data_IF_247826318871
#
_entry.id   IF_247826318871
#
_cell.length_a   1.000
_cell.length_b   1.000
_cell.length_c   1.000
_cell.angle_alpha   90.00
_cell.angle_beta   90.00
_cell.angle_gamma   90.00
#
_symmetry.space_group_name_H-M   'P 1'
#
loop_
_entity.id
_entity.type
_entity.pdbx_description
1 polymer ?
#
# COMPACT_ATOMS: atom_id res chain seq x y z
N UNK A 1 8.42 -1.99 -15.82
CA UNK A 1 7.86 -0.84 -15.33
C UNK A 1 6.64 -0.81 -15.35
N UNK A 2 5.39 -1.46 -14.47
CA UNK A 2 3.67 -1.70 -14.70
C UNK A 2 3.56 -0.24 -14.91
N UNK A 3 2.53 -0.19 -16.70
CA UNK A 3 1.32 0.50 -16.54
C UNK A 3 -0.13 0.34 -16.14
N UNK A 4 -0.58 1.82 -15.55
CA UNK A 4 -1.85 1.57 -15.24
C UNK A 4 -3.01 2.73 -15.67
N UNK A 5 -4.08 2.97 -15.96
CA UNK A 5 -4.52 3.87 -15.36
C UNK A 5 -4.54 5.04 -14.56
N UNK A 6 -4.03 5.59 -14.47
CA UNK A 6 -3.54 6.99 -13.49
C UNK A 6 -5.29 7.29 -13.09
N UNK A 7 -6.07 7.81 -13.29
CA UNK A 7 -7.81 8.17 -13.20
C UNK A 7 -8.37 7.24 -12.09
N UNK A 8 -8.57 5.66 -13.00
CA UNK A 8 -8.92 4.84 -12.06
C UNK A 8 -8.41 4.21 -10.92
N UNK A 9 -7.11 4.37 -11.00
CA UNK A 9 -6.18 4.34 -9.40
C UNK A 9 -6.74 5.53 -8.52
N UNK A 10 -6.97 6.98 -8.80
CA UNK A 10 -7.13 7.63 -7.78
C UNK A 10 -8.56 7.70 -7.64
N UNK A 11 -9.64 6.98 -8.53
CA UNK A 11 -10.91 6.73 -7.85
C UNK A 11 -11.13 5.83 -6.73
N UNK A 12 -9.68 4.92 -6.26
CA UNK A 12 -9.91 4.21 -5.37
C UNK A 12 -9.33 4.73 -3.97
N UNK A 13 -10.61 4.36 -2.60
CA UNK A 13 -10.44 4.75 -1.91
C UNK A 13 -9.51 3.95 -1.13
N UNK A 14 -7.88 4.13 -0.41
CA UNK A 14 -7.48 2.96 -0.05
C UNK A 14 -7.98 2.64 1.61
N UNK A 15 -8.63 4.07 2.28
CA UNK A 15 -8.86 3.51 3.59
C UNK A 15 -10.70 3.76 3.83
N UNK A 16 -11.27 3.28 2.73
CA UNK A 16 -12.74 3.06 2.98
C UNK A 16 -13.31 1.91 3.96
N UNK A 17 -13.76 2.72 4.82
CA UNK A 17 -13.97 2.29 6.46
C UNK A 17 -13.00 1.86 7.29
N UNK A 18 -12.07 2.31 6.92
CA UNK A 18 -11.13 2.85 8.58
C UNK A 18 -10.69 4.29 8.79
N UNK A 19 -11.42 5.25 7.83
CA UNK A 19 -10.90 6.63 8.48
C UNK A 19 -12.40 7.54 8.20
N UNK A 20 -12.28 8.62 8.85
CA UNK A 20 -13.48 9.28 8.68
C UNK A 20 -14.05 10.32 10.00
N UNK A 21 -13.33 10.17 10.47
CA UNK A 21 -13.68 11.15 12.33
C UNK A 21 -13.62 12.74 12.14
N UNK A 22 -14.66 13.90 12.16
CA UNK A 22 -14.31 14.69 12.24
C UNK A 22 -12.88 15.73 12.32
N UNK A 23 -12.57 15.86 11.48
CA UNK A 23 -11.24 16.81 11.34
C UNK A 23 -10.06 15.46 10.37
N UNK A 24 -11.14 14.60 10.17
CA UNK A 24 -10.06 13.92 8.78
C UNK A 24 -10.08 14.48 8.06
N UNK A 25 -9.22 14.57 6.74
CA UNK A 25 -8.62 15.00 5.45
C UNK A 25 -7.69 14.85 4.69
N UNK A 26 -7.92 14.04 3.37
CA UNK A 26 -6.95 14.49 2.66
C UNK A 26 -6.68 15.74 1.80
N UNK A 27 -4.41 16.01 2.55
CA UNK A 27 -4.70 17.37 1.93
C UNK A 27 -4.03 17.01 0.71
N UNK A 28 -3.48 16.06 0.11
CA UNK A 28 -2.92 15.57 -0.99
C UNK A 28 -3.36 14.53 -2.00
N UNK A 29 -3.17 13.78 -2.85
CA UNK A 29 -3.62 12.46 -3.68
C UNK A 29 -3.00 12.64 -4.79
N UNK A 30 -2.29 12.17 -5.28
CA UNK A 30 -1.98 12.30 -6.71
C UNK A 30 -0.85 11.10 -7.05
N UNK A 31 -0.73 10.62 -9.00
CA UNK A 31 0.05 9.95 -9.05
C UNK A 31 1.29 10.66 -9.81
N UNK A 32 2.75 10.11 -8.88
CA UNK A 32 3.79 11.23 -9.02
C UNK A 32 5.13 10.16 -9.12
N UNK A 33 6.19 10.72 -9.90
CA UNK A 33 7.50 9.66 -9.79
C UNK A 33 8.34 9.92 -8.57
N UNK A 34 8.30 8.51 -8.31
CA UNK A 34 9.43 8.68 -7.09
C UNK A 34 10.30 9.23 -7.20
N UNK A 35 11.13 9.99 -6.54
CA UNK A 35 12.56 10.66 -6.57
C UNK A 35 13.38 9.95 -5.91
N UNK A 36 13.04 8.90 -4.77
CA UNK A 36 13.89 8.20 -3.79
C UNK A 36 13.35 6.66 -3.46
N UNK A 37 13.68 6.15 -3.66
CA UNK A 37 13.37 4.24 -3.12
C UNK A 37 12.02 4.54 -1.58
N UNK A 38 12.28 3.12 -1.15
CA UNK A 38 11.42 3.23 0.38
C UNK A 38 9.95 1.93 -0.12
N UNK A 39 9.52 1.96 1.26
CA UNK A 39 8.41 1.11 1.51
C UNK A 39 6.43 1.04 0.83
N UNK A 40 6.53 0.07 0.11
CA UNK A 40 4.78 0.21 -0.43
C UNK A 40 4.40 0.07 0.87
N UNK A 41 3.32 0.96 0.84
CA UNK A 41 2.17 0.49 2.14
C UNK A 41 1.28 -0.26 1.87
N UNK A 42 1.35 -0.69 0.84
CA UNK A 42 0.03 -2.27 0.69
C UNK A 42 1.18 -3.34 0.56
N UNK A 43 1.98 -3.62 -0.55
CA UNK A 43 2.43 -5.24 -0.31
C UNK A 43 3.99 -5.25 0.34
N UNK A 44 4.62 -3.91 1.16
CA UNK A 44 5.85 -4.10 1.47
C UNK A 44 6.62 -3.77 1.03
N UNK A 45 7.02 -4.21 -0.40
CA UNK A 45 7.43 -4.64 -1.38
C UNK A 45 8.47 -2.76 -1.54
N UNK A 46 9.80 -2.89 -2.15
CA UNK A 46 10.53 -1.76 -2.33
C UNK A 46 9.65 -0.87 -3.69
N UNK A 47 9.78 0.08 -3.55
CA UNK A 47 9.45 1.21 -4.34
C UNK A 47 11.01 1.86 -4.64
N UNK A 48 11.27 1.61 -6.33
CA UNK A 48 12.49 2.17 -6.81
C UNK A 48 12.28 3.63 -7.44
N UNK A 49 13.54 4.79 -6.97
CA UNK A 49 13.94 5.91 -8.02
C UNK A 49 13.16 5.73 -9.15
N UNK A 50 12.08 6.54 -9.60
CA UNK A 50 11.87 6.43 -10.92
C UNK A 50 10.82 5.70 -11.23
N UNK A 51 9.90 5.03 -10.43
CA UNK A 51 8.89 4.30 -10.66
C UNK A 51 7.99 5.42 -10.57
N UNK A 52 6.46 4.87 -10.88
CA UNK A 52 5.21 5.72 -10.76
C UNK A 52 4.97 5.30 -9.70
N UNK A 53 4.12 5.94 -9.16
CA UNK A 53 3.32 5.60 -7.21
C UNK A 53 2.25 6.59 -7.50
N UNK A 54 1.69 6.48 -6.48
CA UNK A 54 0.43 6.76 -5.71
C UNK A 54 0.87 7.89 -4.50
N UNK A 55 0.99 8.61 -4.18
CA UNK A 55 0.94 9.60 -2.97
C UNK A 55 0.17 10.38 -2.63
N UNK A 56 -0.28 9.93 -0.96
CA UNK A 56 -1.60 10.53 -0.24
C UNK A 56 -0.76 11.27 1.21
N UNK A 57 -0.90 12.09 1.03
CA UNK A 57 -0.68 12.77 2.62
C UNK A 57 -2.46 13.24 2.99
N UNK A 58 -2.22 13.35 4.66
CA UNK A 58 -3.65 13.11 5.16
C UNK A 58 -3.58 13.44 6.43
N UNK A 59 -4.22 13.90 7.11
CA UNK A 59 -4.48 14.41 8.49
C UNK A 59 -5.56 12.83 8.86
N UNK A 60 -5.10 12.12 9.81
CA UNK A 60 -5.73 11.12 10.19
C UNK A 60 -5.82 11.17 12.24
N UNK A 61 -7.12 11.14 12.48
CA UNK A 61 -6.66 10.99 14.06
C UNK A 61 -6.04 11.99 14.69
N UNK A 62 -6.08 13.68 13.68
CA UNK A 62 -5.29 14.58 14.25
C UNK A 62 -3.61 14.67 13.99
N UNK A 63 -3.31 12.97 13.78
CA UNK A 63 -2.12 12.95 13.03
C UNK A 63 -1.66 13.17 11.40
N UNK A 64 -0.65 13.97 11.35
CA UNK A 64 -0.17 14.05 9.61
C UNK A 64 0.60 12.91 9.47
N UNK A 65 -0.58 11.90 8.41
CA UNK A 65 0.09 11.00 8.00
C UNK A 65 0.77 11.00 6.07
N UNK A 66 1.60 9.47 5.76
CA UNK A 66 2.26 9.89 4.18
C UNK A 66 2.25 8.39 3.75
N UNK A 67 1.70 8.23 3.02
CA UNK A 67 1.17 7.30 2.31
C UNK A 67 1.90 6.73 0.82
N UNK A 68 2.63 5.73 0.63
CA UNK A 68 2.76 5.85 -0.92
C UNK A 68 2.56 4.14 -1.68
N UNK A 69 2.36 4.09 -2.44
CA UNK A 69 1.94 2.73 -3.01
C UNK A 69 2.93 2.72 -4.76
N UNK A 70 3.53 1.55 -4.72
CA UNK A 70 4.80 1.07 -5.70
C UNK A 70 3.27 1.19 -7.30
N UNK A 71 4.13 0.82 -8.38
CA UNK A 71 3.31 1.15 -9.85
C UNK A 71 2.58 0.00 -9.64
N UNK A 72 3.13 -1.46 -9.44
CA UNK A 72 2.15 -2.57 -9.21
C UNK A 72 0.88 -2.42 -8.28
N UNK A 73 0.81 -1.86 -7.23
CA UNK A 73 0.03 -1.62 -6.38
C UNK A 73 -0.56 -0.39 -6.72
N UNK A 74 -0.52 -0.01 -7.25
CA UNK A 74 -1.38 1.41 -8.49
C UNK A 74 -1.81 0.45 -9.37
N UNK A 75 -1.70 -0.70 -10.30
CA UNK A 75 -2.45 -1.15 -11.29
C UNK A 75 -3.25 -1.72 -10.58
N UNK A 76 -3.10 -2.50 -9.43
CA UNK A 76 -4.36 -3.26 -8.66
C UNK A 76 -5.19 -2.50 -8.28
N UNK A 77 -4.93 -1.18 -7.53
CA UNK A 77 -6.13 0.18 -7.26
C UNK A 77 -6.91 0.50 -8.36
N UNK A 78 -6.58 0.58 -9.68
CA UNK A 78 -7.10 0.86 -10.79
C UNK A 78 -7.88 -0.42 -11.47
N UNK A 79 -7.31 -1.68 -11.22
CA UNK A 79 -8.06 -2.77 -11.46
C UNK A 79 -9.16 -2.54 -10.57
N UNK A 80 -9.51 -2.75 -9.74
CA UNK A 80 -10.27 -2.70 -8.36
C UNK A 80 -11.95 -2.67 -8.82
N UNK A 81 -12.24 -1.74 -9.72
CA UNK A 81 -13.27 -1.07 -10.03
C UNK A 81 -14.06 -2.68 -11.47
N UNK A 82 -13.28 -3.31 -11.74
CA UNK A 82 -13.17 -4.26 -12.72
C UNK A 82 -12.69 -5.87 -12.51
N UNK A 83 -12.43 -5.74 -11.24
CA UNK A 83 -11.94 -7.41 -11.06
C UNK A 83 -12.23 -7.66 -9.30
N UNK A 84 -13.08 -7.05 -8.69
CA UNK A 84 -13.76 -7.09 -7.62
C UNK A 84 -12.80 -7.25 -6.56
N UNK A 85 -11.25 -6.47 -6.76
CA UNK A 85 -10.76 -6.28 -5.85
C UNK A 85 -9.68 -7.27 -5.87
N UNK A 86 -9.73 -8.44 -6.46
CA UNK A 86 -8.81 -9.31 -6.76
C UNK A 86 -7.36 -8.97 -6.80
N UNK A 87 -6.61 -8.33 -7.73
CA UNK A 87 -5.48 -7.89 -7.85
C UNK A 87 -5.24 -7.26 -5.90
N UNK A 88 -5.60 -6.62 -6.03
CA UNK A 88 -5.68 -5.71 -4.68
C UNK A 88 -5.53 -6.48 -3.13
N UNK A 89 -6.62 -7.59 -3.06
CA UNK A 89 -5.95 -8.44 -2.24
C UNK A 89 -4.97 -9.61 -2.34
N UNK A 90 -4.56 -9.79 -3.68
CA UNK A 90 -3.02 -10.46 -4.08
C UNK A 90 -1.74 -9.76 -3.22
N UNK A 91 -2.11 -8.29 -3.96
CA UNK A 91 -1.00 -7.39 -3.19
C UNK A 91 -0.72 -7.33 -1.48
N UNK A 92 -1.99 -7.11 -1.21
CA UNK A 92 -1.78 -6.90 0.32
C UNK A 92 -1.78 -7.99 0.92
N UNK A 93 -1.57 -9.04 0.62
CA UNK A 93 -1.02 -10.79 1.06
C UNK A 93 0.27 -10.91 1.12
N UNK A 94 0.82 -10.22 0.20
CA UNK A 94 2.42 -9.82 -0.15
C UNK A 94 2.97 -8.79 0.89
N UNK A 95 1.93 -7.77 1.76
CA UNK A 95 2.51 -7.13 2.80
C UNK A 95 2.38 -7.79 3.78
N UNK A 96 0.98 -8.69 4.04
CA UNK A 96 1.00 -9.23 5.03
C UNK A 96 2.41 -10.18 5.74
N UNK A 97 2.46 -10.96 4.36
CA UNK A 97 3.59 -12.09 4.73
C UNK A 97 5.12 -11.46 4.94
N UNK A 98 5.14 -10.42 4.10
CA UNK A 98 6.89 -9.46 4.82
C UNK A 98 6.26 -8.96 6.05
N UNK A 99 5.21 -8.56 6.52
CA UNK A 99 5.24 -8.11 7.92
C UNK A 99 5.55 -9.42 8.77
N UNK A 100 4.51 -10.47 8.61
CA UNK A 100 4.86 -11.66 9.47
C UNK A 100 6.39 -12.43 9.36
N UNK A 101 7.41 -12.62 8.10
CA UNK A 101 8.08 -13.00 8.10
C UNK A 101 9.17 -12.05 9.14
N UNK A 102 9.13 -10.55 9.30
CA UNK A 102 10.15 -10.08 10.48
C UNK A 102 9.65 -10.67 11.76
N UNK A 103 9.03 -11.51 12.11
CA UNK A 103 8.80 -12.21 13.49
C UNK A 103 9.72 -13.77 13.24
N UNK A 104 10.16 -14.09 14.36
CA UNK A 104 11.59 -14.96 14.31
C UNK A 104 11.02 -16.37 13.79
N UNK A 105 11.97 -17.35 13.32
CA UNK A 105 11.56 -18.76 13.21
C UNK A 105 12.55 -18.97 14.24
N UNK A 106 11.55 -19.64 15.50
CA UNK A 106 12.21 -20.24 16.40
C UNK A 106 12.09 -20.71 17.79
N UNK A 107 11.47 -21.83 17.85
CA UNK A 107 12.11 -23.19 18.47
C UNK A 107 11.38 -24.18 17.91
N UNK A 108 12.91 -25.25 17.75
CA UNK A 108 12.58 -26.09 17.78
C UNK A 108 12.38 -27.12 18.81
N UNK A 109 11.46 -28.64 19.09
CA UNK A 109 11.56 -29.31 19.84
C UNK A 109 12.41 -29.41 19.91
N UNK A 110 13.46 -29.45 21.68
CA UNK A 110 13.78 -30.15 22.03
C UNK A 110 13.60 -31.05 23.23
N UNK A 111 14.03 -32.47 22.78
CA UNK A 111 14.44 -33.39 23.81
C UNK A 111 13.65 -33.78 24.98
N UNK A 112 13.03 -34.72 24.99
CA UNK A 112 12.30 -35.98 25.60
C UNK A 112 13.58 -36.97 26.34
N UNK A 113 14.03 -36.64 27.72
CA UNK A 113 14.35 -37.60 28.03
C UNK A 113 14.55 -37.47 29.90
#
# INVERSE_FOLDING_TARGET
MTTFDEAECLKTNPFEGDFGSPGDKVLKDKIGTARKGGTCGMCRQEIVPGERVRLLAAVFDGSLMSYRWCSECCAAMAASWTDDGRAWEARVRLGDESSNACGEPGLTESGKD
#
